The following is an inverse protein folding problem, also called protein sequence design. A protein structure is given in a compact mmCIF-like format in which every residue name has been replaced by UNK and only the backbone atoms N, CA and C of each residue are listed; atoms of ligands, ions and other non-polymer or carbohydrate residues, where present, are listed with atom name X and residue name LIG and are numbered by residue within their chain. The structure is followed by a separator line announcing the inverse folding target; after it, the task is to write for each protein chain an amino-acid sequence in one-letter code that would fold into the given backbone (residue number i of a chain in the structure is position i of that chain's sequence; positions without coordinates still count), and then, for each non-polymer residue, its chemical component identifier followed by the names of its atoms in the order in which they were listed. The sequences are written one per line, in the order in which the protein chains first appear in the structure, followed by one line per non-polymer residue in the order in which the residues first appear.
data_IF_579105867120
#
_entry.id   IF_579105867120
#
_cell.length_a   1.000
_cell.length_b   1.000
_cell.length_c   1.000
_cell.angle_alpha   90.00
_cell.angle_beta   90.00
_cell.angle_gamma   90.00
#
_symmetry.space_group_name_H-M   'P 1'
#
loop_
_entity.id
_entity.type
_entity.pdbx_description
1 polymer ?
#
# COMPACT_ATOMS: atom_id res chain seq x y z
N UNK A 1 -18.60 -25.45 15.07
CA UNK A 1 -17.81 -24.93 14.19
C UNK A 1 -19.07 -24.52 13.23
N UNK A 2 -19.87 -25.32 12.78
CA UNK A 2 -20.92 -24.50 11.95
C UNK A 2 -21.70 -23.26 12.16
N UNK A 3 -21.52 -22.92 13.65
CA UNK A 3 -21.92 -21.61 13.86
C UNK A 3 -20.98 -20.44 13.59
N UNK A 4 -19.80 -20.98 13.75
CA UNK A 4 -18.91 -19.90 13.69
C UNK A 4 -18.58 -19.71 11.81
N UNK A 5 -18.77 -20.89 11.20
CA UNK A 5 -18.51 -20.93 9.59
C UNK A 5 -20.20 -19.75 8.78
N UNK A 6 -21.10 -20.06 10.05
CA UNK A 6 -22.31 -19.07 9.67
C UNK A 6 -22.24 -17.64 9.60
N UNK A 7 -20.61 -16.80 10.23
CA UNK A 7 -20.66 -15.98 10.18
C UNK A 7 -19.95 -15.52 9.19
N UNK A 8 -19.25 -16.54 8.19
CA UNK A 8 -18.47 -16.32 6.54
C UNK A 8 -16.97 -15.99 7.16
N UNK A 9 -16.61 -15.97 5.98
CA UNK A 9 -14.65 -15.62 5.94
C UNK A 9 -14.76 -14.31 6.24
N UNK A 10 -13.53 -13.18 6.70
CA UNK A 10 -13.06 -12.26 7.32
C UNK A 10 -12.41 -11.44 5.58
N UNK A 11 -13.24 -12.12 4.44
CA UNK A 11 -12.51 -11.32 3.16
C UNK A 11 -13.38 -10.74 1.99
N UNK A 12 -12.86 -9.50 1.57
CA UNK A 12 -13.14 -8.74 0.54
C UNK A 12 -13.49 -9.60 -0.89
N UNK A 13 -14.58 -8.70 -1.92
CA UNK A 13 -14.84 -9.29 -2.63
C UNK A 13 -13.36 -9.68 -4.02
N UNK A 14 -12.40 -8.80 -3.79
CA UNK A 14 -10.96 -8.61 -3.81
C UNK A 14 -9.93 -9.38 -3.97
N UNK A 15 -10.24 -10.31 -2.50
CA UNK A 15 -9.54 -10.83 -1.93
C UNK A 15 -8.47 -10.91 -0.86
N UNK A 16 -8.66 -9.59 -0.16
CA UNK A 16 -8.22 -8.75 0.86
C UNK A 16 -8.67 -9.42 2.00
N UNK A 17 -8.01 -9.72 3.12
CA UNK A 17 -8.64 -10.68 4.26
C UNK A 17 -8.76 -8.38 5.04
N UNK A 18 -9.33 -8.70 6.58
CA UNK A 18 -9.78 -7.80 7.05
C UNK A 18 -8.38 -6.93 7.73
N UNK A 19 -7.43 -7.89 8.22
CA UNK A 19 -6.21 -7.58 8.75
C UNK A 19 -5.38 -6.91 7.76
N UNK A 20 -5.46 -6.98 6.59
CA UNK A 20 -4.74 -6.35 5.18
C UNK A 20 -3.10 -6.51 5.91
N UNK A 21 -2.59 -7.88 6.26
CA UNK A 21 -1.11 -7.88 6.69
C UNK A 21 -0.99 -9.03 5.52
N UNK A 22 -0.39 -8.86 3.79
CA UNK A 22 0.20 -9.25 3.37
C UNK A 22 1.39 -9.80 3.46
N UNK A 23 2.40 -9.86 4.38
CA UNK A 23 3.77 -10.44 5.05
C UNK A 23 3.29 -11.36 5.65
N UNK A 24 2.61 -11.63 6.26
CA UNK A 24 2.40 -12.77 7.41
C UNK A 24 0.79 -13.39 7.77
N UNK A 25 -0.57 -12.38 7.55
CA UNK A 25 -1.35 -12.91 7.96
C UNK A 25 -1.85 -13.87 7.51
N UNK A 26 -1.95 -13.11 5.67
CA UNK A 26 -2.59 -13.92 4.30
C UNK A 26 -2.02 -15.25 4.41
N UNK A 27 -0.75 -15.44 4.74
CA UNK A 27 -0.12 -16.92 4.35
C UNK A 27 -0.74 -17.84 6.07
N UNK A 28 -0.78 -17.41 7.30
CA UNK A 28 -1.49 -17.96 8.56
C UNK A 28 -3.47 -18.45 7.88
N UNK A 29 -3.87 -17.63 7.14
CA UNK A 29 -5.49 -17.54 7.13
C UNK A 29 -5.52 -18.67 5.93
N UNK A 30 -5.18 -18.12 4.52
CA UNK A 30 -4.76 -19.28 3.25
C UNK A 30 -4.37 -21.25 3.86
N UNK A 31 -3.77 -21.09 4.92
CA UNK A 31 -2.82 -22.37 5.55
C UNK A 31 -4.37 -22.80 6.09
N UNK A 32 -4.97 -21.82 7.35
CA UNK A 32 -5.86 -22.48 8.02
C UNK A 32 -7.08 -22.77 7.75
N UNK A 33 -7.48 -22.24 6.55
CA UNK A 33 -8.92 -22.17 5.45
C UNK A 33 -8.17 -23.87 4.52
N UNK A 34 -7.75 -23.50 4.01
CA UNK A 34 -6.88 -24.81 2.88
C UNK A 34 -6.78 -26.09 3.88
N UNK A 35 -6.44 -25.99 5.38
CA UNK A 35 -6.52 -27.35 6.38
C UNK A 35 -8.05 -27.63 6.78
N UNK A 36 -8.90 -26.74 6.89
CA UNK A 36 -10.01 -26.60 7.49
C UNK A 36 -11.37 -27.34 6.78
N UNK A 37 -10.96 -27.03 5.23
CA UNK A 37 -11.17 -27.33 3.93
C UNK A 37 -11.37 -28.93 4.21
N UNK A 38 -10.11 -29.49 4.25
CA UNK A 38 -9.82 -31.33 4.34
C UNK A 38 -10.74 -31.64 5.57
N UNK A 39 -10.29 -31.19 6.82
CA UNK A 39 -10.44 -31.72 7.96
C UNK A 39 -12.23 -31.61 8.23
N UNK A 40 -12.79 -30.61 7.63
CA UNK A 40 -14.19 -30.75 7.56
C UNK A 40 -15.10 -31.02 6.57
N UNK A 41 -14.03 -31.81 5.19
CA UNK A 41 -14.92 -31.55 4.08
C UNK A 41 -15.58 -30.59 3.46
N UNK A 42 -15.05 -29.26 3.71
CA UNK A 42 -15.60 -27.99 3.34
C UNK A 42 -14.86 -27.46 1.93
N UNK A 43 -14.78 -27.52 0.72
CA UNK A 43 -14.34 -27.50 -0.31
C UNK A 43 -14.51 -25.66 -0.92
N UNK A 44 -15.62 -25.62 -0.18
CA UNK A 44 -15.62 -24.14 -0.35
C UNK A 44 -14.89 -23.21 0.26
N UNK A 45 -14.39 -23.36 1.45
CA UNK A 45 -13.30 -22.98 2.31
C UNK A 45 -12.06 -22.61 1.40
N UNK A 46 -12.35 -23.60 0.05
CA UNK A 46 -11.01 -22.99 -0.67
C UNK A 46 -11.02 -21.57 -1.63
N UNK A 47 -12.25 -21.14 -1.71
CA UNK A 47 -12.80 -19.81 -2.44
C UNK A 47 -11.58 -18.69 -2.18
N UNK A 48 -12.11 -18.51 -0.79
CA UNK A 48 -11.25 -17.19 -0.11
C UNK A 48 -9.80 -17.29 0.02
N UNK A 49 -9.12 -18.80 -0.70
CA UNK A 49 -7.71 -18.99 -0.64
C UNK A 49 -7.20 -18.51 -1.46
N UNK A 50 -8.20 -18.51 -3.12
CA UNK A 50 -8.24 -18.23 -4.47
C UNK A 50 -7.95 -16.57 -4.65
N UNK A 51 -8.79 -16.29 -4.13
CA UNK A 51 -9.11 -14.77 -4.06
C UNK A 51 -7.72 -13.94 -3.45
N UNK A 52 -7.56 -14.56 -2.36
CA UNK A 52 -6.55 -14.05 -1.66
C UNK A 52 -5.31 -14.18 -2.55
N UNK A 53 -5.01 -15.49 -2.85
CA UNK A 53 -3.63 -16.13 -3.61
C UNK A 53 -3.18 -15.46 -5.32
N UNK A 54 -4.45 -14.54 -5.79
CA UNK A 54 -4.55 -13.92 -6.83
C UNK A 54 -4.29 -12.54 -6.28
N UNK A 55 -4.61 -11.85 -5.35
CA UNK A 55 -4.53 -10.93 -4.85
C UNK A 55 -2.94 -11.01 -4.60
N UNK A 56 -2.26 -11.45 -3.99
CA UNK A 56 -1.06 -11.43 -3.23
C UNK A 56 -0.22 -11.90 -4.57
N UNK A 57 -0.69 -12.39 -5.64
CA UNK A 57 0.61 -12.28 -6.50
C UNK A 57 1.06 -10.65 -7.18
N UNK A 58 0.04 -10.31 -7.33
CA UNK A 58 -0.20 -8.59 -8.23
C UNK A 58 0.38 -7.78 -7.21
N UNK A 59 0.37 -7.74 -5.67
CA UNK A 59 1.47 -7.11 -4.78
C UNK A 59 2.32 -7.38 -4.62
N UNK A 60 2.99 -8.45 -5.33
CA UNK A 60 4.36 -8.78 -5.20
C UNK A 60 5.30 -7.77 -6.50
N UNK A 61 6.50 -7.64 -6.04
CA UNK A 61 7.43 -7.03 -6.53
C UNK A 61 8.30 -7.77 -7.48
N UNK A 62 9.22 -7.56 -8.40
CA UNK A 62 9.83 -7.95 -8.99
C UNK A 62 11.37 -9.01 -8.03
N UNK A 63 11.95 -8.94 -7.30
CA UNK A 63 12.08 -9.74 -6.73
C UNK A 63 11.78 -10.43 -5.58
N UNK A 64 10.51 -10.45 -5.94
CA UNK A 64 9.63 -11.07 -4.87
C UNK A 64 8.94 -11.19 -3.79
N UNK A 65 9.45 -9.84 -3.19
CA UNK A 65 9.34 -8.85 -2.04
C UNK A 65 7.78 -8.40 -1.94
N UNK A 66 7.04 -8.37 -0.80
CA UNK A 66 5.35 -8.14 -1.13
C UNK A 66 5.28 -6.87 -0.77
N UNK A 67 4.47 -5.60 -1.27
CA UNK A 67 4.15 -4.94 -0.62
C UNK A 67 3.46 -4.76 0.71
N UNK A 68 4.53 -4.03 1.33
CA UNK A 68 3.50 -3.70 2.88
C UNK A 68 3.24 -1.98 3.67
N UNK A 69 3.61 -1.73 2.68
CA UNK A 69 3.38 -0.27 3.07
C UNK A 69 1.87 -0.01 3.00
N UNK A 70 1.05 -0.60 3.03
CA UNK A 70 -0.36 -0.40 3.39
C UNK A 70 -1.12 -1.80 4.32
N UNK A 71 0.28 -1.94 4.86
CA UNK A 71 0.04 -3.17 6.09
C UNK A 71 -1.07 -1.81 7.36
N UNK A 72 -1.99 -3.03 8.31
CA UNK A 72 -2.19 -2.23 9.60
C UNK A 72 -1.68 -2.53 10.57
N UNK A 73 -0.43 -3.37 10.32
CA UNK A 73 -0.03 -4.63 11.50
C UNK A 73 1.82 -4.61 11.23
N UNK A 74 2.52 -5.45 12.54
CA UNK A 74 4.00 -5.11 12.22
C UNK A 74 5.22 -5.35 11.27
N UNK A 75 3.98 -5.93 10.15
CA UNK A 75 4.69 -6.04 8.76
C UNK A 75 5.05 -4.64 8.45
N UNK A 76 4.13 -3.61 8.51
CA UNK A 76 3.73 -2.05 7.95
C UNK A 76 5.55 -1.50 7.59
N UNK A 77 5.73 -1.80 6.57
CA UNK A 77 6.83 -1.05 6.01
C UNK A 77 8.09 -1.72 6.32
N UNK A 78 8.20 -3.00 6.64
CA UNK A 78 9.41 -4.14 6.40
C UNK A 78 9.25 -4.93 5.19
N UNK A 79 10.92 -5.12 4.66
CA UNK A 79 10.76 -5.81 2.87
C UNK A 79 10.58 -7.39 3.64
N UNK A 80 9.70 -8.16 3.20
CA UNK A 80 9.53 -9.26 3.15
C UNK A 80 9.44 -10.27 1.48
N UNK A 81 10.19 -11.10 1.51
CA UNK A 81 10.04 -11.66 0.72
C UNK A 81 8.49 -13.63 0.93
N UNK A 82 7.63 -13.41 0.00
CA UNK A 82 6.66 -14.29 0.47
C UNK A 82 6.35 -15.41 0.47
N UNK A 83 7.62 -16.26 0.79
CA UNK A 83 7.94 -17.68 1.03
C UNK A 83 7.14 -18.36 1.94
N UNK A 84 6.35 -17.78 2.54
CA UNK A 84 5.49 -18.14 3.85
C UNK A 84 3.71 -18.59 2.60
N UNK A 85 3.89 -18.31 1.74
CA UNK A 85 3.06 -18.44 1.27
C UNK A 85 2.91 -19.74 -0.04
N UNK A 86 4.16 -20.37 -0.20
CA UNK A 86 4.37 -21.26 -1.79
C UNK A 86 3.43 -22.53 -1.13
N UNK A 87 3.37 -23.05 0.53
CA UNK A 87 2.87 -24.12 0.49
C UNK A 87 0.98 -23.75 0.01
N UNK A 88 0.22 -22.94 0.39
CA UNK A 88 -0.81 -22.22 -0.06
C UNK A 88 -0.72 -22.45 -1.53
N UNK A 89 -0.07 -22.24 -2.37
CA UNK A 89 0.43 -21.87 -3.83
C UNK A 89 0.50 -22.91 -4.20
N UNK A 90 0.99 -24.35 -3.78
CA UNK A 90 1.72 -24.92 -4.72
C UNK A 90 0.16 -26.26 -4.00
N UNK A 91 -0.19 -26.18 -2.88
CA UNK A 91 -1.20 -26.79 -2.52
C UNK A 91 -3.17 -26.58 -3.55
N UNK A 92 -3.03 -25.46 -3.57
CA UNK A 92 -3.38 -25.00 -5.08
C UNK A 92 -3.56 -25.15 -5.92
N UNK A 93 -2.50 -25.46 -6.44
CA UNK A 93 -1.96 -25.74 -8.16
C UNK A 93 -2.20 -27.07 -8.49
N UNK A 94 -1.93 -27.74 -7.40
CA UNK A 94 -1.98 -29.61 -7.27
C UNK A 94 -3.67 -30.11 -7.21
N UNK A 95 -4.29 -29.34 -6.54
CA UNK A 95 -5.60 -29.08 -6.56
C UNK A 95 -6.85 -29.03 -7.67
N UNK A 96 -5.95 -27.66 -8.24
CA UNK A 96 -6.53 -26.94 -9.53
C UNK A 96 -6.10 -27.68 -10.71
N UNK A 97 -4.88 -28.21 -10.53
CA UNK A 97 -4.31 -27.90 -11.79
C UNK A 97 -4.24 -27.00 -12.81
N UNK A 98 -3.48 -25.89 -11.59
CA UNK A 98 -3.25 -24.49 -11.86
C UNK A 98 -2.30 -24.21 -11.80
N UNK A 99 -1.45 -24.25 -13.32
CA UNK A 99 0.27 -24.29 -13.45
C UNK A 99 0.82 -22.54 -13.13
N UNK A 100 -0.12 -21.40 -13.44
CA UNK A 100 0.16 -20.59 -13.12
C UNK A 100 0.35 -20.81 -11.59
N UNK A 101 -0.14 -20.96 -10.24
CA UNK A 101 -0.25 -21.37 -8.80
C UNK A 101 1.52 -22.14 -8.74
N UNK A 102 1.51 -23.17 -9.67
CA UNK A 102 2.33 -23.86 -9.62
C UNK A 102 3.78 -22.95 -9.78
N UNK A 103 4.00 -22.07 -11.07
CA UNK A 103 5.19 -21.64 -11.30
C UNK A 103 5.26 -20.27 -10.30
N UNK A 104 3.73 -19.43 -9.64
CA UNK A 104 4.37 -18.45 -8.60
C UNK A 104 5.22 -19.50 -7.29
N UNK A 105 4.74 -20.21 -6.84
CA UNK A 105 4.87 -21.34 -6.05
C UNK A 105 7.12 -21.96 -6.29
N UNK A 106 7.26 -21.91 -7.40
CA UNK A 106 8.77 -22.41 -7.69
C UNK A 106 9.44 -20.74 -8.13
N UNK A 107 9.10 -20.16 -8.53
CA UNK A 107 9.64 -19.09 -7.87
C UNK A 107 9.80 -18.10 -6.90
N UNK A 108 9.04 -18.25 -5.82
CA UNK A 108 8.56 -17.66 -4.59
C UNK A 108 9.96 -18.73 -4.00
N UNK A 109 9.96 -19.99 -3.83
CA UNK A 109 10.73 -20.48 -4.04
C UNK A 109 11.89 -20.54 -4.16
N UNK A 110 12.67 -20.34 -5.36
CA UNK A 110 14.02 -19.86 -6.04
C UNK A 110 14.43 -18.77 -5.48
N UNK A 111 13.68 -17.90 -5.06
CA UNK A 111 13.94 -16.26 -4.02
C UNK A 111 15.09 -17.04 -3.43
N UNK A 112 14.04 -17.39 -2.17
CA UNK A 112 14.81 -18.00 -0.58
C UNK A 112 14.07 -19.41 -0.26
N UNK A 113 14.75 -20.22 -0.62
CA UNK A 113 14.73 -21.70 -0.27
C UNK A 113 14.74 -21.78 0.81
N UNK A 114 13.59 -22.85 1.51
CA UNK A 114 13.51 -22.99 3.38
C UNK A 114 13.29 -24.08 3.08
N UNK A 115 13.48 -24.75 4.76
CA UNK A 115 12.38 -25.66 5.31
C UNK A 115 11.18 -25.07 6.07
N UNK A 116 10.08 -26.00 6.47
CA UNK A 116 9.01 -25.46 7.15
C UNK A 116 7.50 -25.57 6.52
N UNK A 117 6.50 -24.96 6.49
CA UNK A 117 5.51 -24.98 5.97
C UNK A 117 5.50 -25.56 4.75
N UNK A 118 6.08 -25.04 3.72
CA UNK A 118 6.66 -25.77 2.30
C UNK A 118 6.35 -27.30 2.44
N UNK A 119 6.80 -28.03 3.14
CA UNK A 119 6.92 -29.24 3.06
C UNK A 119 5.42 -29.96 3.45
N UNK A 120 4.43 -28.98 4.08
CA UNK A 120 3.39 -29.63 4.56
C UNK A 120 2.66 -30.54 3.81
N UNK A 121 2.16 -29.59 2.01
CA UNK A 121 1.60 -30.45 1.01
C UNK A 121 2.00 -31.91 0.53
N UNK A 122 3.56 -31.86 1.21
CA UNK A 122 4.35 -33.43 0.17
C UNK A 122 3.69 -34.10 1.94
N UNK A 123 4.17 -33.46 2.95
CA UNK A 123 4.01 -34.90 4.06
C UNK A 123 1.99 -35.19 4.21
N UNK A 124 1.62 -33.96 3.62
CA UNK A 124 -0.03 -34.49 3.51
C UNK A 124 -0.85 -35.27 2.10
N UNK A 125 -0.02 -35.31 1.15
CA UNK A 125 -0.16 -35.82 -0.10
C UNK A 125 1.25 -36.39 -0.61
N UNK A 126 1.45 -37.78 -0.29
CA UNK A 126 2.96 -38.48 -0.43
C UNK A 126 2.80 -38.03 -2.23
N UNK A 127 1.64 -38.25 -2.64
CA UNK A 127 1.91 -38.49 -3.99
C UNK A 127 2.31 -37.16 -5.35
N UNK A 128 1.68 -36.11 -4.09
CA UNK A 128 2.22 -34.68 -4.67
C UNK A 128 3.46 -34.80 -4.88
N UNK A 129 4.51 -35.65 -4.56
CA UNK A 129 6.36 -35.39 -4.84
C UNK A 129 6.54 -35.68 -6.06
N UNK A 130 5.68 -36.60 -6.91
CA UNK A 130 5.51 -37.08 -8.16
C UNK A 130 4.55 -35.53 -8.61
N UNK A 131 5.66 -34.67 -9.27
CA UNK A 131 5.06 -33.42 -10.04
C UNK A 131 4.82 -33.32 -11.27
N UNK A 132 3.77 -32.63 -11.58
CA UNK A 132 2.79 -32.65 -12.72
C UNK A 132 2.25 -31.79 -13.33
N UNK A 133 1.93 -30.57 -12.33
CA UNK A 133 1.53 -29.45 -13.14
C UNK A 133 2.33 -28.73 -14.04
N UNK A 134 1.99 -28.45 -15.53
CA UNK A 134 3.17 -27.34 -16.63
C UNK A 134 2.55 -26.31 -15.80
N UNK A 135 3.78 -25.56 -15.83
CA UNK A 135 4.11 -24.06 -15.42
C UNK A 135 3.54 -23.29 -16.64
N UNK A 136 2.45 -22.30 -16.20
CA UNK A 136 2.30 -21.02 -16.64
C UNK A 136 3.49 -20.25 -16.60
N UNK A 137 3.49 -19.51 -17.65
CA UNK A 137 4.31 -17.68 -17.78
C UNK A 137 3.70 -17.06 -16.82
N UNK A 138 4.94 -16.42 -16.03
CA UNK A 138 4.32 -15.55 -14.76
C UNK A 138 4.38 -13.67 -15.80
N UNK A 139 3.09 -12.93 -15.63
CA UNK A 139 3.08 -11.65 -16.26
C UNK A 139 4.07 -11.08 -15.47
N UNK A 140 4.89 -10.45 -15.74
CA UNK A 140 5.29 -9.20 -15.44
C UNK A 140 5.19 -7.83 -15.58
N UNK A 141 4.28 -7.99 -16.53
CA UNK A 141 3.71 -6.84 -17.09
C UNK A 141 1.97 -6.32 -16.69
N UNK A 142 1.24 -5.68 -15.66
CA UNK A 142 -0.17 -5.51 -15.46
C UNK A 142 -0.53 -3.96 -14.73
N UNK A 143 -1.77 -4.06 -14.71
CA UNK A 143 -2.69 -2.44 -14.07
C UNK A 143 -3.58 -2.85 -13.21
N UNK A 144 -4.02 -3.05 -11.93
CA UNK A 144 -5.10 -3.84 -11.31
C UNK A 144 -5.58 -2.56 -10.54
N UNK A 145 -7.00 -2.29 -10.64
CA UNK A 145 -7.54 -2.14 -9.94
C UNK A 145 -8.31 -2.79 -8.76
N UNK A 146 -8.32 -2.41 -7.44
CA UNK A 146 -9.12 -3.22 -6.07
C UNK A 146 -9.99 -2.56 -5.38
N UNK A 147 -11.60 -2.02 -6.39
CA UNK A 147 -12.20 -1.41 -5.28
C UNK A 147 -12.64 -1.33 -4.09
N UNK A 148 -12.98 -2.84 -3.47
CA UNK A 148 -13.42 -3.29 -2.14
C UNK A 148 -12.37 -3.21 -1.61
N UNK A 149 -10.71 -3.39 -1.32
CA UNK A 149 -9.68 -3.21 -1.04
C UNK A 149 -9.08 -1.66 -1.19
N UNK A 150 -9.76 -0.75 -2.09
CA UNK A 150 -9.39 0.39 -2.67
C UNK A 150 -7.53 0.61 -2.47
N UNK A 151 -6.86 -0.52 -3.78
CA UNK A 151 -6.05 -0.55 -4.04
C UNK A 151 -6.06 0.08 -5.28
N UNK A 152 -4.81 0.31 -6.16
CA UNK A 152 -4.92 -0.13 -7.65
C UNK A 152 -2.81 0.00 -7.59
N UNK A 153 -2.58 -1.12 -7.71
CA UNK A 153 -1.42 -1.57 -8.10
C UNK A 153 -1.00 -1.80 -10.04
N UNK A 154 0.46 -1.27 -10.24
CA UNK A 154 0.61 -1.37 -11.25
C UNK A 154 1.98 -2.12 -11.45
N UNK A 155 2.59 -2.84 -12.62
CA UNK A 155 4.12 -3.28 -12.31
C UNK A 155 3.90 -3.66 -14.07
N UNK A 156 5.74 -3.06 -14.09
CA UNK A 156 6.24 -3.08 -15.27
C UNK A 156 7.64 -3.60 -15.09
N UNK A 157 7.67 -4.97 -15.46
CA UNK A 157 9.33 -5.63 -15.44
C UNK A 157 9.72 -5.31 -13.93
N UNK A 158 10.75 -4.86 -13.61
CA UNK A 158 11.15 -4.37 -12.25
C UNK A 158 10.47 -2.89 -11.64
N UNK A 159 9.96 -2.66 -12.47
CA UNK A 159 8.75 -1.20 -11.68
C UNK A 159 7.74 -1.05 -11.24
N UNK A 160 7.43 -1.20 -10.18
CA UNK A 160 6.04 -1.08 -9.81
C UNK A 160 6.16 -0.08 -8.85
N UNK A 161 4.39 0.12 -8.83
CA UNK A 161 3.70 0.90 -7.85
C UNK A 161 2.89 0.48 -7.13
N UNK A 162 1.96 1.19 -6.06
CA UNK A 162 0.81 0.97 -5.55
C UNK A 162 0.23 2.31 -4.75
N UNK A 163 -0.77 2.56 -5.29
CA UNK A 163 -1.62 3.35 -5.05
C UNK A 163 -3.08 3.39 -3.77
N UNK A 164 -3.22 3.58 -2.64
CA UNK A 164 -4.31 2.88 -1.94
C UNK A 164 -4.86 4.01 -0.59
N UNK A 165 -5.89 3.91 -0.66
CA UNK A 165 -6.80 4.63 0.20
C UNK A 165 -7.11 4.24 2.04
N UNK A 166 -7.50 5.44 2.69
CA UNK A 166 -7.35 4.78 4.10
C UNK A 166 -6.07 5.05 4.70
N UNK A 167 -4.95 5.33 4.26
CA UNK A 167 -4.13 5.32 5.04
C UNK A 167 -3.31 6.41 4.70
N UNK A 168 -1.80 7.25 5.29
CA UNK A 168 -1.52 8.32 5.24
C UNK A 168 -0.54 8.57 3.89
N UNK A 169 0.09 6.89 3.60
CA UNK A 169 1.04 6.41 2.70
C UNK A 169 0.35 6.27 1.44
N UNK A 170 -0.14 7.48 0.57
CA UNK A 170 -1.45 6.95 -0.64
C UNK A 170 -0.44 6.27 -1.45
N UNK A 171 0.91 6.35 -1.67
CA UNK A 171 1.78 5.92 -2.87
C UNK A 171 3.17 5.58 -2.68
N UNK A 172 3.31 4.62 -3.35
CA UNK A 172 4.68 3.68 -2.89
C UNK A 172 4.95 3.51 -4.55
N UNK A 173 6.49 3.38 -4.71
CA UNK A 173 6.88 2.68 -6.17
C UNK A 173 8.77 1.73 -5.77
N UNK A 174 8.43 1.09 -6.26
CA UNK A 174 9.83 0.69 -6.76
C UNK A 174 10.42 0.26 -8.06
N UNK A 175 11.43 0.15 -8.43
CA UNK A 175 12.39 -0.10 -8.91
C UNK A 175 13.96 -0.68 -8.84
N UNK A 176 13.98 -1.95 -9.48
CA UNK A 176 15.13 -2.91 -9.32
C UNK A 176 15.23 -2.87 -7.57
N UNK A 177 16.42 -2.24 -7.23
CA UNK A 177 16.90 -1.89 -6.02
C UNK A 177 16.54 -0.98 -5.21
N UNK A 178 15.70 0.44 -5.71
CA UNK A 178 15.22 1.59 -5.26
C UNK A 178 13.88 1.14 -4.98
N UNK A 179 13.54 1.99 -3.92
CA UNK A 179 12.73 1.66 -2.94
C UNK A 179 12.10 2.96 -2.87
N UNK A 180 10.92 3.56 -2.95
CA UNK A 180 10.28 5.01 -2.72
C UNK A 180 8.87 4.55 -1.13
N UNK A 181 9.17 4.09 -0.43
CA UNK A 181 8.28 3.51 0.85
C UNK A 181 7.20 4.45 0.66
N UNK A 182 7.20 5.35 0.46
CA UNK A 182 5.88 6.62 0.71
C UNK A 182 5.90 7.77 -0.22
N UNK A 183 5.04 8.35 -0.65
CA UNK A 183 4.59 9.61 -0.69
C UNK A 183 3.64 10.43 0.08
N UNK A 184 3.93 11.11 0.89
CA UNK A 184 3.18 11.88 2.30
C UNK A 184 2.68 13.11 1.63
N UNK A 185 1.37 13.48 2.18
CA UNK A 185 0.90 14.73 1.98
C UNK A 185 0.71 15.31 2.97
N UNK A 186 1.09 16.84 3.29
CA UNK A 186 0.53 17.55 4.28
C UNK A 186 0.05 19.03 4.27
N UNK A 187 -0.67 19.58 4.83
CA UNK A 187 -1.07 20.91 4.95
C UNK A 187 -0.55 21.32 6.65
N UNK A 188 0.07 22.24 6.60
CA UNK A 188 -0.33 23.23 8.51
C UNK A 188 -1.22 23.84 8.59
N UNK A 189 -2.32 22.59 8.60
CA UNK A 189 -3.97 23.48 8.83
C UNK A 189 -4.55 22.91 10.25
N UNK A 190 -4.45 23.60 11.03
CA UNK A 190 -4.82 23.24 12.58
C UNK A 190 -4.40 21.86 13.09
N UNK A 191 -3.81 20.97 12.61
CA UNK A 191 -2.94 20.43 12.71
C UNK A 191 -3.67 18.37 12.36
N UNK A 192 -4.55 18.72 11.25
CA UNK A 192 -5.64 17.67 10.65
C UNK A 192 -5.73 17.92 9.75
N UNK A 193 -5.06 18.44 8.80
CA UNK A 193 -4.65 18.28 7.08
C UNK A 193 -3.49 17.54 6.93
N UNK A 194 -3.47 16.02 7.74
CA UNK A 194 -2.31 14.92 7.31
C UNK A 194 -3.47 14.04 5.72
N UNK A 195 -2.94 13.98 5.32
CA UNK A 195 -3.90 13.06 3.86
C UNK A 195 -3.86 11.65 4.40
N UNK A 196 -5.18 11.70 4.67
CA UNK A 196 -5.76 9.87 4.33
C UNK A 196 -7.05 9.98 3.88
N UNK A 197 -7.00 9.91 2.67
CA UNK A 197 -8.07 9.60 1.87
C UNK A 197 -9.34 8.69 2.31
N UNK A 198 -10.80 9.16 2.23
CA UNK A 198 -11.87 8.70 2.37
C UNK A 198 -12.35 8.02 1.36
N UNK A 199 -12.01 8.69 0.18
CA UNK A 199 -12.38 8.11 -1.38
C UNK A 199 -11.21 6.98 -2.20
N UNK A 200 -11.65 6.70 -2.93
CA UNK A 200 -10.93 5.81 -4.05
C UNK A 200 -11.80 5.70 -5.36
N UNK A 201 -11.47 6.19 -6.28
CA UNK A 201 -12.43 5.93 -7.87
C UNK A 201 -11.57 5.96 -8.65
N UNK A 202 -11.93 5.37 -9.88
CA UNK A 202 -11.21 5.20 -10.92
C UNK A 202 -11.91 5.91 -11.79
N UNK A 203 -11.29 6.72 -12.47
CA UNK A 203 -11.63 8.15 -13.37
C UNK A 203 -10.62 8.45 -14.17
N UNK A 204 -11.43 7.95 -16.07
CA UNK A 204 -10.59 7.69 -17.41
C UNK A 204 -9.31 7.02 -17.23
N UNK A 205 -8.91 6.13 -16.07
CA UNK A 205 -7.79 5.81 -16.16
C UNK A 205 -6.12 5.90 -15.39
N UNK A 206 -7.41 6.85 -14.37
CA UNK A 206 -6.68 7.76 -13.38
C UNK A 206 -7.20 7.13 -11.91
N UNK A 207 -6.08 7.34 -10.87
CA UNK A 207 -6.62 6.74 -9.24
C UNK A 207 -7.16 8.51 -8.71
N UNK A 208 -8.35 8.79 -8.68
CA UNK A 208 -8.61 9.93 -7.50
C UNK A 208 -9.10 9.44 -6.02
N UNK A 209 -8.37 10.42 -5.38
CA UNK A 209 -8.49 10.18 -3.93
C UNK A 209 -8.85 11.62 -3.39
N UNK A 210 -9.54 11.92 -2.59
CA UNK A 210 -9.99 13.01 -1.80
C UNK A 210 -10.21 12.77 -0.31
N UNK A 211 -9.53 13.79 0.39
CA UNK A 211 -9.03 14.12 1.61
C UNK A 211 -10.07 15.33 2.35
N UNK A 212 -10.89 15.29 3.15
CA UNK A 212 -11.24 16.48 4.19
C UNK A 212 -10.56 16.76 5.33
N UNK A 213 -9.97 17.72 5.65
CA UNK A 213 -9.72 17.90 6.71
C UNK A 213 -10.55 17.86 8.08
N UNK A 214 -10.37 17.03 9.09
CA UNK A 214 -11.26 16.91 10.42
C UNK A 214 -10.37 16.32 11.27
N UNK A 215 -10.53 16.81 12.49
CA UNK A 215 -10.26 16.28 13.48
C UNK A 215 -11.04 14.86 14.13
N UNK A 216 -9.76 14.18 14.95
CA UNK A 216 -10.45 13.15 16.05
C UNK A 216 -11.64 13.13 16.25
N UNK A 217 -12.65 13.81 16.45
CA UNK A 217 -13.79 14.05 16.63
C UNK A 217 -14.57 14.19 15.39
N UNK A 218 -13.88 14.68 14.82
CA UNK A 218 -14.84 14.71 13.13
C UNK A 218 -15.27 16.29 12.69
N UNK A 219 -14.70 16.86 13.94
CA UNK A 219 -14.80 18.68 13.91
C UNK A 219 -14.18 19.25 13.01
N UNK A 220 -14.87 20.47 11.76
CA UNK A 220 -14.22 21.27 11.24
C UNK A 220 -12.55 22.62 12.11
N UNK A 221 -12.05 22.74 11.06
CA UNK A 221 -10.83 23.59 11.68
C UNK A 221 -11.94 24.47 11.96
N UNK A 222 -11.69 24.75 13.78
CA UNK A 222 -12.26 25.65 14.20
C UNK A 222 -11.55 26.20 15.58
N UNK A 223 -11.88 27.58 16.25
CA UNK A 223 -11.35 28.22 17.45
C UNK A 223 -12.93 28.14 18.29
N UNK A 224 -12.08 27.52 19.72
CA UNK A 224 -13.06 27.28 20.61
C UNK A 224 -13.07 28.47 21.22
N UNK A 225 -14.49 28.71 21.06
CA UNK A 225 -15.07 30.21 21.67
C UNK A 225 -14.83 30.43 23.60
N UNK A 226 -14.86 31.47 24.17
CA UNK A 226 -15.02 31.26 25.40
C UNK A 226 -16.07 31.17 26.30
N UNK A 227 -15.59 30.02 26.98
CA UNK A 227 -17.40 29.66 28.25
C UNK A 227 -17.94 30.64 28.68
N UNK A 228 -17.11 31.55 28.90
CA UNK A 228 -17.79 32.34 30.22
C UNK A 228 -17.95 32.08 31.89
N UNK A 229 -17.00 31.27 32.03
CA UNK A 229 -17.03 30.82 33.16
C UNK A 229 -15.29 30.38 33.42
N UNK A 230 -14.80 30.26 34.52
CA UNK A 230 -13.85 29.58 35.03
C UNK A 230 -13.46 28.09 35.23
N UNK A 231 -12.39 27.64 34.54
CA UNK A 231 -12.26 26.34 34.29
C UNK A 231 -10.80 26.01 35.00
N UNK A 232 -10.84 24.57 35.59
CA UNK A 232 -9.78 24.38 36.67
C UNK A 232 -8.98 23.97 35.89
N UNK A 233 -7.47 23.62 35.76
CA UNK A 233 -6.43 23.11 35.07
C UNK A 233 -6.78 21.84 34.96
N UNK A 234 -7.20 20.75 35.28
CA UNK A 234 -7.90 19.36 35.38
C UNK A 234 -8.76 19.35 34.36
N UNK A 235 -10.11 20.22 34.04
CA UNK A 235 -11.03 20.30 33.73
C UNK A 235 -10.68 20.60 32.36
N UNK A 236 -9.64 21.65 31.62
CA UNK A 236 -9.99 22.06 30.31
C UNK A 236 -10.05 21.39 29.61
N UNK A 237 -9.35 20.43 28.64
CA UNK A 237 -9.82 19.47 27.89
C UNK A 237 -10.83 18.94 28.21
N UNK A 238 -11.88 18.56 29.16
CA UNK A 238 -12.85 18.26 29.06
C UNK A 238 -14.01 18.47 28.40
N UNK A 239 -13.62 20.14 29.27
CA UNK A 239 -14.69 21.38 28.35
C UNK A 239 -14.85 21.89 27.38
N UNK A 240 -13.81 21.40 26.51
CA UNK A 240 -13.68 21.43 24.97
C UNK A 240 -14.95 21.56 24.38
N UNK A 241 -15.46 20.10 24.84
CA UNK A 241 -16.82 19.55 24.19
C UNK A 241 -18.27 20.45 24.26
N UNK A 242 -18.21 21.37 25.26
CA UNK A 242 -19.22 22.16 26.29
C UNK A 242 -18.35 23.69 25.04
N UNK A 243 -17.81 24.12 24.13
CA UNK A 243 -17.46 25.10 23.75
C UNK A 243 -17.96 25.20 22.53
N UNK A 244 -19.00 27.07 22.22
CA UNK A 244 -18.98 27.09 20.79
C UNK A 244 -17.44 26.92 19.99
N UNK A 245 -17.89 26.99 18.75
CA UNK A 245 -16.93 27.34 17.81
C UNK A 245 -17.17 28.04 16.61
N UNK A 246 -15.93 28.95 16.47
CA UNK A 246 -15.87 29.46 15.30
C UNK A 246 -15.53 28.76 13.94
N UNK A 247 -16.03 28.38 13.68
CA UNK A 247 -15.84 27.18 12.08
C UNK A 247 -15.27 27.79 11.17
N UNK A 248 -14.09 27.32 10.49
CA UNK A 248 -13.36 27.48 9.18
C UNK A 248 -13.73 26.69 8.43
N UNK A 249 -14.07 26.88 6.98
CA UNK A 249 -13.98 26.24 5.74
C UNK A 249 -12.32 24.89 5.81
N UNK A 250 -13.00 23.68 6.19
CA UNK A 250 -11.96 22.25 5.58
C UNK A 250 -11.34 22.75 4.65
N UNK A 251 -10.03 21.85 4.38
CA UNK A 251 -9.07 22.35 3.30
C UNK A 251 -9.52 20.94 3.09
N UNK A 252 -10.04 20.75 1.52
CA UNK A 252 -10.38 19.63 0.49
C UNK A 252 -9.15 19.09 -0.25
N UNK A 253 -8.31 18.39 -0.10
CA UNK A 253 -7.14 17.55 -0.78
C UNK A 253 -7.56 16.41 -1.49
N UNK A 254 -7.71 17.14 -2.63
CA UNK A 254 -7.30 15.64 -4.27
C UNK A 254 -6.12 15.61 -4.35
N UNK A 255 -5.95 14.16 -4.54
CA UNK A 255 -4.83 13.44 -5.08
C UNK A 255 -5.34 12.69 -6.34
N UNK A 256 -4.91 12.61 -7.33
CA UNK A 256 -5.18 12.27 -8.67
C UNK A 256 -3.62 11.77 -9.38
N UNK A 257 -3.71 10.50 -9.63
CA UNK A 257 -2.48 9.47 -9.62
C UNK A 257 -2.63 8.51 -10.85
N UNK A 258 -1.54 8.97 -12.16
CA UNK A 258 -1.46 8.40 -13.45
C UNK A 258 -0.51 7.86 -13.81
N UNK A 259 -0.44 6.44 -14.40
CA UNK A 259 0.64 5.90 -15.26
C UNK A 259 0.89 6.44 -16.32
N UNK A 260 2.02 6.78 -16.42
CA UNK A 260 2.69 7.72 -17.37
C UNK A 260 3.71 6.61 -18.41
N UNK A 261 4.53 6.84 -19.77
CA UNK A 261 5.91 6.66 -20.16
C UNK A 261 7.12 7.08 -19.09
N UNK A 262 7.52 5.22 -18.51
CA UNK A 262 8.58 5.29 -17.53
C UNK A 262 8.13 6.29 -16.42
N UNK A 263 6.87 6.32 -15.77
CA UNK A 263 6.82 6.17 -14.31
C UNK A 263 5.02 7.11 -14.03
N UNK A 264 5.48 7.61 -12.98
CA UNK A 264 3.92 7.75 -12.52
C UNK A 264 3.65 9.70 -12.07
N UNK A 265 2.64 9.92 -12.74
CA UNK A 265 2.15 11.70 -12.48
C UNK A 265 1.26 11.41 -11.39
N UNK A 266 1.94 12.58 -10.04
CA UNK A 266 0.78 13.07 -9.32
C UNK A 266 0.64 13.87 -8.88
N UNK A 267 -0.76 14.52 -8.97
CA UNK A 267 -1.63 15.85 -9.32
C UNK A 267 -2.23 16.03 -8.06
N UNK A 268 -1.64 16.84 -6.97
CA UNK A 268 -2.05 17.53 -5.83
C UNK A 268 -2.84 18.63 -5.90
N UNK A 269 -3.94 18.80 -6.02
CA UNK A 269 -4.71 19.93 -5.42
C UNK A 269 -5.60 20.42 -4.03
N UNK A 270 -5.18 21.44 -3.65
CA UNK A 270 -6.29 21.61 -2.13
C UNK A 270 -6.72 22.93 -2.15
N UNK A 271 -7.94 22.80 -1.27
CA UNK A 271 -9.15 24.02 -1.83
C UNK A 271 -9.49 24.26 -0.64
N UNK A 272 -10.01 25.30 0.00
CA UNK A 272 -10.95 25.53 1.37
C UNK A 272 -10.55 26.66 2.03
N UNK A 273 -9.02 27.05 1.70
CA UNK A 273 -8.63 28.10 2.59
C UNK A 273 -7.23 28.60 1.84
N UNK A 274 -7.01 30.09 1.62
CA UNK A 274 -6.02 30.12 0.57
C UNK A 274 -4.78 30.27 1.54
N UNK A 275 -3.43 30.24 1.06
CA UNK A 275 -2.47 30.02 1.49
C UNK A 275 -1.51 28.93 2.58
N UNK A 276 -2.27 27.85 2.69
CA UNK A 276 -1.95 27.42 3.58
C UNK A 276 -0.70 26.51 3.14
N UNK A 277 0.14 26.69 4.03
CA UNK A 277 1.28 25.52 3.22
C UNK A 277 1.26 24.36 3.57
N UNK A 278 1.44 23.67 1.88
CA UNK A 278 1.94 22.50 1.85
C UNK A 278 3.04 21.72 2.02
N UNK A 279 2.93 20.43 2.04
CA UNK A 279 4.54 19.97 1.82
C UNK A 279 3.88 18.48 1.85
N UNK A 280 5.16 17.81 0.61
CA UNK A 280 5.03 16.78 -0.19
C UNK A 280 6.38 15.89 -0.03
N UNK A 281 6.42 14.63 1.03
CA UNK A 281 7.58 14.12 1.81
C UNK A 281 7.36 12.92 0.71
N UNK A 282 9.14 12.43 0.25
CA UNK A 282 9.41 11.43 -0.29
C UNK A 282 10.06 10.59 0.63
N UNK A 283 9.76 9.21 1.10
CA UNK A 283 10.43 8.44 2.18
C UNK A 283 11.39 7.00 1.50
N UNK A 284 12.73 7.20 1.37
CA UNK A 284 13.38 6.07 0.37
C UNK A 284 14.08 5.27 1.06
N UNK A 285 14.17 3.90 0.97
CA UNK A 285 15.17 2.85 1.53
C UNK A 285 16.44 3.60 1.57
N UNK A 286 16.76 3.42 2.80
CA UNK A 286 18.07 3.71 3.09
C UNK A 286 19.49 3.02 2.02
N UNK A 287 20.81 3.94 1.85
CA UNK A 287 21.56 2.56 1.38
C UNK A 287 21.92 3.21 -0.30
N UNK A 288 21.29 4.33 -0.69
CA UNK A 288 21.69 5.10 -2.36
C UNK A 288 22.42 6.37 -1.98
N UNK A 289 22.30 7.32 -2.93
CA UNK A 289 22.76 8.36 -3.04
C UNK A 289 21.53 9.34 -3.87
N UNK A 290 21.26 10.45 -3.28
CA UNK A 290 20.67 11.46 -4.15
C UNK A 290 21.05 12.62 -4.45
N UNK A 291 21.17 12.49 -6.04
CA UNK A 291 21.41 13.33 -7.00
C UNK A 291 20.72 14.42 -7.16
N UNK A 292 21.34 16.00 -6.90
CA UNK A 292 19.94 16.73 -7.19
C UNK A 292 21.29 18.02 -7.49
N UNK A 293 20.50 19.37 -8.48
CA UNK A 293 21.48 20.25 -9.43
C UNK A 293 22.56 20.86 -8.45
N UNK A 294 22.20 20.89 -6.89
CA UNK A 294 23.42 21.57 -6.07
C UNK A 294 24.08 20.48 -5.64
N UNK A 295 24.01 19.21 -5.90
CA UNK A 295 25.21 18.56 -5.24
C UNK A 295 24.85 16.85 -4.85
N UNK A 296 25.32 15.81 -4.72
CA UNK A 296 25.16 14.45 -3.99
C UNK A 296 24.92 14.41 -2.11
N UNK A 297 24.09 14.02 -2.09
CA UNK A 297 23.97 13.28 -0.47
C UNK A 297 23.65 11.84 -0.63
N UNK A 298 24.32 11.32 0.21
CA UNK A 298 24.21 9.59 0.76
C UNK A 298 23.02 9.35 1.39
N UNK A 299 22.74 8.64 1.03
CA UNK A 299 20.62 8.12 1.63
C UNK A 299 20.82 7.52 2.85
N UNK A 300 21.23 8.08 4.10
CA UNK A 300 21.08 7.81 5.40
C UNK A 300 19.63 7.86 6.32
N UNK A 301 19.82 6.75 7.32
CA UNK A 301 18.28 6.36 7.97
C UNK A 301 18.37 7.99 8.61
N UNK A 302 16.91 8.74 8.98
CA UNK A 302 17.05 10.17 9.15
C UNK A 302 17.37 11.27 8.75
N UNK A 303 18.05 11.35 7.38
CA UNK A 303 18.45 11.98 6.29
C UNK A 303 16.89 12.96 6.16
N UNK A 304 17.38 14.19 5.78
CA UNK A 304 16.43 15.27 5.56
C UNK A 304 16.67 15.62 4.28
N UNK A 305 16.17 15.99 3.20
CA UNK A 305 16.60 17.14 2.07
C UNK A 305 15.60 17.92 1.73
N UNK A 306 15.62 19.13 1.42
CA UNK A 306 14.83 19.93 1.24
C UNK A 306 14.92 20.23 -0.81
N UNK A 307 14.29 19.55 -0.96
CA UNK A 307 14.36 20.17 -2.66
C UNK A 307 13.42 21.05 -2.93
N UNK A 308 13.94 22.23 -3.33
CA UNK A 308 13.64 23.72 -3.38
C UNK A 308 13.33 23.75 -4.98
N UNK A 309 13.81 23.25 -6.28
CA UNK A 309 13.43 23.22 -7.39
C UNK A 309 14.33 22.36 -7.85
N UNK A 310 13.88 22.27 -9.39
CA UNK A 310 14.57 21.05 -10.12
C UNK A 310 13.91 19.61 -9.77
N UNK A 311 14.82 18.75 -10.04
CA UNK A 311 14.52 17.40 -10.08
C UNK A 311 15.11 16.38 -8.94
N UNK A 312 15.22 15.93 -8.06
CA UNK A 312 16.14 14.65 -7.36
C UNK A 312 16.44 13.34 -7.96
N UNK A 313 17.42 12.96 -8.22
CA UNK A 313 17.41 11.86 -8.86
C UNK A 313 18.16 10.35 -7.40
N UNK A 314 17.24 9.81 -7.25
CA UNK A 314 17.86 8.69 -5.75
C UNK A 314 17.87 7.21 -6.50
N UNK A 315 19.24 6.89 -6.62
CA UNK A 315 19.64 5.53 -7.06
C UNK A 315 20.70 4.80 -6.17
N UNK A 316 20.60 3.63 -6.90
CA UNK A 316 21.08 2.47 -5.97
C UNK A 316 22.22 1.64 -7.24
N UNK A 317 23.26 1.54 -7.38
CA UNK A 317 23.98 0.83 -8.54
C UNK A 317 23.25 1.61 -10.25
N UNK A 318 22.56 1.13 -10.93
CA UNK A 318 22.12 1.29 -12.27
C UNK A 318 20.43 1.54 -12.05
N UNK A 319 20.31 1.59 -11.04
CA UNK A 319 18.86 1.39 -10.86
C UNK A 319 18.49 3.00 -10.09
N UNK A 320 17.33 3.61 -10.50
CA UNK A 320 17.31 5.23 -10.31
C UNK A 320 15.77 5.51 -10.34
N UNK A 321 15.46 6.33 -9.22
CA UNK A 321 13.71 7.34 -9.32
C UNK A 321 14.37 8.28 -9.00
N UNK A 322 13.67 9.56 -9.80
CA UNK A 322 13.73 10.77 -10.02
C UNK A 322 12.43 11.12 -9.76
N UNK A 323 12.49 12.48 -9.08
CA UNK A 323 11.24 13.25 -8.10
C UNK A 323 11.57 14.20 -8.70
N UNK A 324 10.51 15.04 -8.89
CA UNK A 324 10.21 16.66 -9.24
C UNK A 324 9.19 17.33 -9.66
N UNK A 325 9.19 18.46 -9.97
CA UNK A 325 7.98 19.20 -10.21
C UNK A 325 7.90 19.16 -11.83
N UNK A 326 6.49 18.71 -11.73
CA UNK A 326 6.83 19.07 -14.05
C UNK A 326 5.72 20.41 -13.64
N UNK A 327 6.45 20.96 -15.31
CA UNK A 327 6.25 22.08 -15.58
C UNK A 327 4.63 23.06 -15.96
N UNK A 328 3.31 22.14 -15.37
CA UNK A 328 2.86 22.72 -15.09
C UNK A 328 1.95 23.47 -14.12
N UNK A 329 2.24 24.69 -13.95
CA UNK A 329 1.84 25.45 -12.64
C UNK A 329 0.21 25.75 -12.62
N UNK A 330 -0.78 25.83 -11.88
CA UNK A 330 -1.58 26.68 -11.52
C UNK A 330 -1.49 26.70 -10.41
N UNK A 331 -1.98 28.08 -9.47
CA UNK A 331 -1.97 28.70 -7.96
C UNK A 331 -2.27 28.02 -6.92
N UNK A 332 -2.82 26.89 -6.96
CA UNK A 332 -3.69 25.73 -6.21
C UNK A 332 -3.15 24.79 -6.79
N UNK A 333 -2.66 23.82 -7.57
CA UNK A 333 -2.05 22.49 -8.10
C UNK A 333 -0.36 22.74 -7.84
N UNK A 334 -0.18 21.44 -7.41
CA UNK A 334 1.15 21.20 -7.27
C UNK A 334 1.42 19.41 -8.37
N UNK A 335 2.20 19.69 -9.17
CA UNK A 335 2.57 18.67 -10.11
C UNK A 335 4.07 17.75 -9.92
N UNK A 336 3.41 16.88 -9.55
CA UNK A 336 4.68 15.84 -9.22
C UNK A 336 4.83 15.09 -9.73
N UNK A 337 6.08 14.37 -10.63
CA UNK A 337 6.19 13.66 -11.79
C UNK A 337 6.81 12.68 -11.07
N UNK A 338 7.24 11.17 -10.86
CA UNK A 338 7.61 9.81 -10.72
C UNK A 338 8.50 9.57 -11.62
N UNK A 339 9.96 9.58 -12.19
CA UNK A 339 10.24 8.85 -13.12
C UNK A 339 11.43 7.94 -13.02
N UNK A 340 11.01 6.64 -13.11
CA UNK A 340 12.44 5.58 -13.15
C UNK A 340 13.14 5.47 -14.30
N UNK A 341 14.53 5.22 -14.04
CA UNK A 341 15.38 5.52 -15.12
C UNK A 341 16.49 4.32 -14.99
#
# INVERSE_FOLDING_TARGET
MEQYLAETIDINADGEYIERSTGVCNAVCNRSLRLAANALNRPDLLEPVRRNLDLSYHMLHADGTVVTSFSQRQDHGTRVVLVNMVDSYYSMARRDGNGFYAAVADWLYSISPGAGWMLEPFLTHPDWREDNPEREVLPDSYAKVYPAAKLWRVRRNKTSATTGAGITTPFSAKHGQVELVSVNFSASYFAIAQFASETFEEVNGKIRMTHESRDQDGRRPSYDMPLGREVTFGGFYNTRKERNTYELPPLLTTLEVEEVDGGFDLHVKSEGYDRVPFQIACDFVPGGELDFDSGTVRGKVNEITLLKQGYATYHISNDAISIGKSHKEQSSSHFFQIQTI
#
